data_IF_042024553025
#
_entry.id   IF_042024553025
#
_cell.length_a   1.000
_cell.length_b   1.000
_cell.length_c   1.000
_cell.angle_alpha   90.00
_cell.angle_beta   90.00
_cell.angle_gamma   90.00
#
_symmetry.space_group_name_H-M   'P 1'
#
loop_
_entity.id
_entity.type
_entity.pdbx_description
1 polymer ?
#
# COMPACT_ATOMS: atom_id res chain seq x y z
N UNK A 1 51.50 -65.36 108.37
CA UNK A 1 51.11 -64.40 106.92
C UNK A 1 50.89 -63.44 107.72
N UNK A 2 50.96 -62.03 106.91
CA UNK A 2 50.80 -60.64 106.91
C UNK A 2 51.71 -59.69 107.63
N UNK A 3 52.97 -59.67 107.35
CA UNK A 3 54.32 -58.70 107.73
C UNK A 3 54.80 -57.81 106.40
N UNK A 4 54.97 -58.81 105.21
CA UNK A 4 55.76 -58.09 103.75
C UNK A 4 55.13 -57.01 102.97
N UNK A 5 53.55 -57.03 103.06
CA UNK A 5 52.70 -55.84 102.46
C UNK A 5 52.83 -54.80 102.86
N UNK A 6 53.14 -54.51 104.13
CA UNK A 6 52.74 -52.96 104.73
C UNK A 6 54.06 -52.70 104.65
N UNK A 7 55.21 -53.20 104.39
CA UNK A 7 57.11 -52.43 103.96
C UNK A 7 56.80 -52.02 102.66
N UNK A 8 56.33 -53.16 101.45
CA UNK A 8 56.05 -52.42 99.97
C UNK A 8 54.87 -51.77 99.93
N UNK A 9 54.13 -51.40 100.88
CA UNK A 9 53.08 -50.19 100.44
C UNK A 9 54.10 -48.75 100.88
N UNK A 10 54.42 -48.29 102.08
CA UNK A 10 55.59 -48.01 102.74
C UNK A 10 56.51 -47.62 101.67
N UNK A 11 57.23 -48.50 101.11
CA UNK A 11 58.37 -48.00 99.95
C UNK A 11 57.85 -47.16 98.70
N UNK A 12 56.60 -48.11 98.34
CA UNK A 12 56.07 -47.31 97.32
C UNK A 12 55.46 -46.08 97.85
N UNK A 13 54.78 -45.52 98.67
CA UNK A 13 54.30 -44.24 98.73
C UNK A 13 55.45 -43.13 99.03
N UNK A 14 56.73 -43.86 99.34
CA UNK A 14 58.15 -42.87 99.41
C UNK A 14 58.79 -42.73 98.08
N UNK A 15 58.58 -43.55 97.77
CA UNK A 15 59.31 -43.31 95.93
C UNK A 15 58.42 -42.68 95.28
N UNK A 16 57.13 -42.88 95.40
CA UNK A 16 55.74 -42.20 94.56
C UNK A 16 55.92 -40.81 95.26
N UNK A 17 55.90 -40.39 96.08
CA UNK A 17 55.81 -38.99 96.68
C UNK A 17 56.97 -38.12 96.15
N UNK A 18 58.41 -38.82 95.91
CA UNK A 18 59.55 -38.23 95.25
C UNK A 18 59.66 -38.08 94.20
N UNK A 19 59.09 -39.04 93.04
CA UNK A 19 58.70 -39.06 91.94
C UNK A 19 57.69 -38.08 91.30
N UNK A 20 56.35 -37.59 92.01
CA UNK A 20 55.62 -36.27 91.84
C UNK A 20 56.33 -35.24 92.21
N UNK A 21 57.11 -35.66 93.40
CA UNK A 21 57.50 -33.57 93.20
C UNK A 21 58.83 -33.50 92.81
N UNK A 22 59.33 -34.56 91.98
CA UNK A 22 60.41 -34.43 90.98
C UNK A 22 59.83 -33.70 89.66
N UNK A 23 58.53 -34.55 89.42
CA UNK A 23 58.06 -34.31 88.06
C UNK A 23 57.16 -32.58 88.27
N UNK A 24 56.96 -32.36 88.99
CA UNK A 24 56.19 -31.04 89.45
C UNK A 24 56.73 -29.94 89.65
N UNK A 25 58.27 -30.14 89.97
CA UNK A 25 59.91 -29.36 90.24
C UNK A 25 60.24 -29.08 88.68
N UNK A 26 60.18 -29.84 87.75
CA UNK A 26 60.46 -29.98 86.32
C UNK A 26 59.88 -29.56 85.12
N UNK A 27 58.79 -29.40 85.50
CA UNK A 27 57.61 -28.08 84.30
C UNK A 27 56.77 -27.83 85.82
N UNK A 28 58.05 -26.41 85.65
CA UNK A 28 57.33 -25.15 86.25
C UNK A 28 56.49 -25.02 85.34
N UNK A 29 55.49 -24.48 85.92
CA UNK A 29 54.37 -24.06 84.67
C UNK A 29 54.40 -22.84 84.10
N UNK A 30 53.51 -22.60 83.11
CA UNK A 30 54.27 -21.55 82.14
C UNK A 30 54.85 -20.72 82.79
N UNK A 31 55.52 -19.84 82.16
CA UNK A 31 56.32 -18.77 82.56
C UNK A 31 55.44 -17.34 83.02
N UNK A 32 55.46 -16.26 83.60
CA UNK A 32 54.71 -15.43 83.46
C UNK A 32 54.29 -14.35 81.79
N UNK A 33 55.75 -14.53 81.59
CA UNK A 33 55.86 -14.05 80.09
C UNK A 33 55.03 -14.73 79.29
N UNK A 34 54.73 -15.99 79.77
CA UNK A 34 54.29 -16.73 78.27
C UNK A 34 52.80 -16.41 78.36
N UNK A 35 52.34 -16.59 80.05
CA UNK A 35 50.78 -16.44 80.12
C UNK A 35 50.13 -14.95 79.75
N UNK A 36 51.31 -13.58 79.69
CA UNK A 36 51.15 -12.51 79.47
C UNK A 36 50.91 -12.48 77.52
N UNK A 37 52.00 -13.26 77.54
CA UNK A 37 51.98 -13.18 75.80
C UNK A 37 50.42 -14.20 74.95
N UNK A 38 50.04 -15.36 75.62
CA UNK A 38 48.80 -15.60 75.60
C UNK A 38 47.22 -14.73 75.73
N UNK A 39 47.42 -13.79 76.85
CA UNK A 39 46.35 -13.25 76.99
C UNK A 39 46.44 -12.31 75.68
N UNK A 40 47.93 -11.31 75.83
CA UNK A 40 47.93 -10.51 74.22
C UNK A 40 47.36 -11.03 72.92
N UNK A 41 47.89 -12.15 72.61
CA UNK A 41 48.01 -13.13 71.25
C UNK A 41 46.02 -12.76 71.13
N UNK A 42 45.37 -13.80 72.19
CA UNK A 42 43.84 -13.77 72.66
C UNK A 42 43.35 -12.45 72.27
N UNK A 43 43.80 -11.66 73.01
CA UNK A 43 43.09 -10.30 72.77
C UNK A 43 43.41 -9.68 71.20
N UNK A 44 44.26 -9.82 70.74
CA UNK A 44 44.23 -9.92 69.12
C UNK A 44 43.32 -10.15 68.50
N UNK A 45 43.09 -12.06 68.89
CA UNK A 45 42.68 -12.82 67.83
C UNK A 45 41.08 -12.56 67.83
N UNK A 46 41.01 -12.50 69.32
CA UNK A 46 39.47 -11.77 69.32
C UNK A 46 38.77 -10.48 68.44
N UNK A 47 39.55 -9.72 68.56
CA UNK A 47 39.43 -8.18 67.74
C UNK A 47 39.83 -8.10 66.69
N UNK A 48 40.86 -9.44 65.78
CA UNK A 48 40.26 -9.87 64.61
C UNK A 48 39.22 -10.76 64.33
N UNK A 49 38.70 -11.31 65.11
CA UNK A 49 37.50 -12.11 64.96
C UNK A 49 36.17 -10.97 64.81
N UNK A 50 36.08 -10.23 65.66
CA UNK A 50 35.04 -8.96 65.63
C UNK A 50 34.99 -8.32 64.26
N UNK A 51 36.49 -7.98 64.07
CA UNK A 51 36.80 -6.74 62.74
C UNK A 51 36.38 -7.87 61.32
N UNK A 52 36.67 -9.08 61.38
CA UNK A 52 36.43 -9.72 60.08
C UNK A 52 34.41 -10.28 60.28
N UNK A 53 33.99 -10.21 61.37
CA UNK A 53 32.66 -10.65 61.76
C UNK A 53 32.02 -9.04 60.68
N UNK A 54 32.39 -8.23 61.29
CA UNK A 54 31.55 -6.64 61.09
C UNK A 54 31.96 -6.77 59.52
N UNK A 55 33.17 -7.04 59.03
CA UNK A 55 33.70 -6.94 57.55
C UNK A 55 32.57 -8.03 56.98
N UNK A 56 32.14 -8.87 57.29
CA UNK A 56 31.26 -10.31 56.28
C UNK A 56 29.75 -9.36 57.05
N UNK A 57 29.09 -9.08 58.09
CA UNK A 57 28.03 -8.40 57.94
C UNK A 57 27.53 -7.06 56.91
N UNK A 58 28.85 -6.07 56.85
CA UNK A 58 29.07 -5.53 56.17
C UNK A 58 29.17 -5.78 54.56
N UNK A 59 29.38 -6.69 54.12
CA UNK A 59 29.45 -7.46 52.56
C UNK A 59 27.92 -8.11 52.49
N UNK A 60 27.40 -8.83 53.56
CA UNK A 60 26.51 -9.42 53.32
C UNK A 60 25.08 -8.24 52.74
N UNK A 61 25.39 -7.23 53.70
CA UNK A 61 24.09 -6.31 53.80
C UNK A 61 24.40 -5.68 52.33
N UNK A 62 25.87 -5.03 52.10
CA UNK A 62 25.90 -4.28 51.04
C UNK A 62 25.69 -5.76 49.34
N UNK A 63 25.69 -6.61 49.55
CA UNK A 63 25.10 -7.95 48.67
C UNK A 63 23.83 -7.59 48.63
N UNK A 64 23.04 -7.90 49.84
CA UNK A 64 21.79 -8.39 50.01
C UNK A 64 21.13 -6.77 49.20
N UNK A 65 21.50 -5.47 49.35
CA UNK A 65 21.30 -4.54 48.64
C UNK A 65 21.35 -4.39 47.50
N UNK A 66 22.67 -4.50 46.87
CA UNK A 66 23.08 -4.35 45.44
C UNK A 66 21.63 -5.42 45.09
N UNK A 67 21.06 -6.84 45.20
CA UNK A 67 20.67 -7.72 44.99
C UNK A 67 19.22 -7.02 44.55
N UNK A 68 18.94 -6.35 45.73
CA UNK A 68 17.32 -5.97 45.83
C UNK A 68 17.19 -5.14 44.81
N UNK A 69 17.92 -4.00 44.38
CA UNK A 69 18.32 -3.25 43.62
C UNK A 69 18.24 -4.05 41.67
N UNK A 70 18.99 -4.35 42.03
CA UNK A 70 19.42 -5.34 41.13
C UNK A 70 18.17 -6.08 40.04
N UNK A 71 17.06 -6.66 41.16
CA UNK A 71 15.64 -6.80 41.01
C UNK A 71 14.59 -6.08 40.72
N UNK A 72 15.12 -4.87 41.19
CA UNK A 72 14.17 -3.57 41.66
C UNK A 72 13.96 -2.94 39.97
N UNK A 73 15.56 -2.83 39.25
CA UNK A 73 15.98 -2.41 37.92
C UNK A 73 14.94 -3.72 37.08
N UNK A 74 15.37 -4.63 37.44
CA UNK A 74 15.20 -5.78 36.34
C UNK A 74 13.30 -6.08 36.25
N UNK A 75 12.64 -5.78 37.65
CA UNK A 75 11.12 -5.40 37.30
C UNK A 75 10.93 -4.48 36.61
N UNK A 76 11.40 -3.29 36.81
CA UNK A 76 11.38 -2.09 36.01
C UNK A 76 11.46 -2.13 34.18
N UNK A 77 12.84 -2.93 34.23
CA UNK A 77 12.76 -2.76 32.56
C UNK A 77 11.92 -4.06 32.09
N UNK A 78 11.20 -5.20 33.05
CA UNK A 78 10.33 -5.77 32.36
C UNK A 78 9.00 -5.19 32.05
N UNK A 79 8.53 -4.38 33.12
CA UNK A 79 7.74 -3.62 33.08
C UNK A 79 7.15 -2.56 32.05
N UNK A 80 8.51 -1.89 31.41
CA UNK A 80 8.39 -1.26 30.18
C UNK A 80 8.63 -1.95 28.99
N UNK A 81 9.11 -3.32 29.12
CA UNK A 81 8.99 -4.10 27.77
C UNK A 81 7.71 -4.21 28.07
N UNK A 82 7.03 -4.72 28.51
CA UNK A 82 5.40 -5.59 28.33
C UNK A 82 4.39 -4.05 28.30
N UNK A 83 4.90 -2.96 28.48
CA UNK A 83 4.56 -1.80 27.95
C UNK A 83 4.57 -1.73 26.50
N UNK A 84 5.84 -1.71 26.49
CA UNK A 84 6.36 -1.61 24.84
C UNK A 84 5.63 -2.51 24.02
N UNK A 85 5.22 -3.71 24.11
CA UNK A 85 4.75 -4.77 23.85
C UNK A 85 3.66 -4.40 23.44
N UNK A 86 2.36 -4.03 24.41
CA UNK A 86 1.24 -3.39 23.96
C UNK A 86 1.06 -2.45 23.43
N UNK A 87 1.72 -1.31 23.37
CA UNK A 87 1.53 -0.84 22.72
C UNK A 87 2.26 -0.90 20.70
N UNK A 88 2.80 -1.54 20.87
CA UNK A 88 3.73 -2.24 18.85
C UNK A 88 2.50 -2.86 19.23
N UNK A 89 1.72 -3.99 19.46
CA UNK A 89 0.77 -4.37 18.89
C UNK A 89 -0.72 -3.92 18.64
N UNK A 90 -0.92 -2.73 19.28
CA UNK A 90 -1.53 -1.84 18.92
C UNK A 90 -1.64 -1.49 17.75
N UNK A 91 -0.31 -0.84 17.43
CA UNK A 91 0.30 -0.28 16.40
C UNK A 91 -0.20 -1.33 14.50
N UNK A 92 0.24 -2.01 15.59
CA UNK A 92 0.35 -3.21 14.75
C UNK A 92 -1.43 -3.41 13.91
N UNK A 93 -1.94 -3.44 15.06
CA UNK A 93 -3.78 -4.11 14.80
C UNK A 93 -4.27 -2.64 14.18
N UNK A 94 -3.49 -1.09 14.49
CA UNK A 94 -3.84 -0.07 13.38
C UNK A 94 -3.43 0.23 12.22
N UNK A 95 -2.16 -0.46 11.69
CA UNK A 95 -1.32 -0.35 10.38
C UNK A 95 -2.24 -2.20 9.63
N UNK A 96 -2.87 -2.71 10.08
CA UNK A 96 -3.26 -4.00 9.70
C UNK A 96 -4.83 -3.17 9.30
N UNK A 97 -5.41 -2.58 10.24
CA UNK A 97 -6.54 -1.89 9.88
C UNK A 97 -6.21 -1.01 8.40
N UNK A 98 -5.87 -0.16 8.78
CA UNK A 98 -5.41 0.93 7.12
C UNK A 98 -4.88 0.15 5.93
N UNK A 99 -4.14 -1.00 6.08
CA UNK A 99 -3.92 -2.04 5.32
C UNK A 99 -5.41 -2.33 4.53
N UNK A 100 -6.15 -2.93 5.69
CA UNK A 100 -7.25 -3.44 4.64
C UNK A 100 -7.83 -2.40 4.13
N UNK A 101 -8.46 -1.01 4.75
CA UNK A 101 -9.23 0.45 3.85
C UNK A 101 -8.40 0.33 2.69
N UNK A 102 -6.95 0.61 2.56
CA UNK A 102 -5.98 1.01 1.72
C UNK A 102 -6.78 0.09 0.32
N UNK A 103 -6.27 -1.51 0.82
CA UNK A 103 -6.99 -2.43 -0.04
C UNK A 103 -8.45 -2.09 -0.90
N UNK A 104 -9.09 -2.10 0.15
CA UNK A 104 -10.61 -1.69 -0.24
C UNK A 104 -10.48 -0.48 -1.01
N UNK A 105 -10.31 0.69 -1.08
CA UNK A 105 -9.77 1.72 -1.77
C UNK A 105 -9.31 1.52 -3.07
N UNK A 106 -7.81 1.09 -3.23
CA UNK A 106 -7.32 0.68 -4.12
C UNK A 106 -8.57 -0.24 -5.29
N UNK A 107 -9.14 -0.91 -4.66
CA UNK A 107 -9.57 -1.80 -5.47
C UNK A 107 -11.13 -1.18 -6.19
N UNK A 108 -11.61 -0.22 -4.97
CA UNK A 108 -12.90 1.14 -5.45
C UNK A 108 -12.22 1.49 -6.86
N UNK A 109 -11.12 1.68 -6.41
CA UNK A 109 -10.29 3.25 -7.34
C UNK A 109 -10.03 2.10 -9.03
N UNK A 110 -9.18 0.99 -8.77
CA UNK A 110 -9.42 0.48 -10.09
C UNK A 110 -10.93 0.04 -10.47
N UNK A 111 -11.92 -0.30 -9.98
CA UNK A 111 -13.00 -0.45 -10.64
C UNK A 111 -13.57 1.11 -11.72
N UNK A 112 -13.19 1.82 -10.57
CA UNK A 112 -13.93 3.40 -11.52
C UNK A 112 -13.07 4.03 -12.71
N UNK A 113 -11.41 3.52 -12.46
CA UNK A 113 -10.62 3.60 -13.62
C UNK A 113 -10.79 2.95 -14.86
N UNK A 114 -11.45 1.70 -14.85
CA UNK A 114 -11.98 0.95 -16.07
C UNK A 114 -13.63 1.27 -16.42
N UNK A 115 -14.35 1.70 -15.70
CA UNK A 115 -15.40 2.54 -15.93
C UNK A 115 -15.11 3.69 -16.76
N UNK A 116 -14.13 4.06 -16.18
CA UNK A 116 -13.98 5.68 -16.87
C UNK A 116 -13.41 5.57 -18.17
N UNK A 117 -12.51 4.29 -18.36
CA UNK A 117 -12.00 4.26 -19.46
C UNK A 117 -12.75 3.46 -20.73
N UNK A 118 -13.66 2.45 -19.97
CA UNK A 118 -14.70 2.29 -20.74
C UNK A 118 -15.32 2.97 -21.24
N UNK A 119 -16.26 4.11 -20.52
CA UNK A 119 -16.89 5.38 -20.91
C UNK A 119 -16.09 6.49 -21.94
N UNK A 120 -15.02 6.70 -21.79
CA UNK A 120 -14.17 7.29 -22.62
C UNK A 120 -14.00 6.33 -24.08
N UNK A 121 -13.85 5.11 -24.32
CA UNK A 121 -13.66 4.35 -25.33
C UNK A 121 -14.71 4.31 -25.99
N UNK A 122 -16.46 4.13 -25.21
CA UNK A 122 -17.55 4.38 -25.96
C UNK A 122 -17.67 6.03 -26.51
N UNK A 123 -17.37 7.10 -25.74
CA UNK A 123 -17.48 8.82 -26.18
C UNK A 123 -16.49 8.59 -27.46
N UNK A 124 -15.48 8.34 -27.41
CA UNK A 124 -14.62 8.16 -28.22
C UNK A 124 -15.01 7.50 -30.13
N UNK A 125 -15.67 6.15 -29.57
CA UNK A 125 -16.33 5.69 -30.41
C UNK A 125 -17.56 6.17 -31.38
N UNK A 126 -18.42 7.07 -30.35
CA UNK A 126 -19.29 7.85 -30.81
C UNK A 126 -18.76 9.56 -31.99
N UNK A 127 -17.74 9.79 -31.01
CA UNK A 127 -17.23 10.54 -31.77
C UNK A 127 -16.69 10.39 -32.98
N UNK A 128 -15.93 8.90 -33.15
CA UNK A 128 -15.29 8.85 -34.65
C UNK A 128 -16.39 8.86 -35.38
N UNK A 129 -17.63 8.06 -35.55
CA UNK A 129 -18.07 7.62 -36.13
C UNK A 129 -19.60 8.86 -36.12
N UNK A 130 -19.96 9.95 -35.29
CA UNK A 130 -20.21 10.93 -35.61
C UNK A 130 -19.18 12.04 -36.87
N UNK A 131 -17.84 12.04 -36.53
CA UNK A 131 -16.91 12.91 -37.04
C UNK A 131 -17.41 12.40 -38.85
N UNK A 132 -17.29 11.20 -38.96
CA UNK A 132 -17.51 9.82 -40.31
C UNK A 132 -18.92 10.03 -40.75
N UNK A 133 -19.72 10.32 -40.24
CA UNK A 133 -21.16 10.57 -40.76
C UNK A 133 -21.19 12.30 -41.60
N UNK A 134 -20.73 13.52 -40.81
CA UNK A 134 -20.34 14.70 -40.72
C UNK A 134 -20.16 14.71 -41.99
N UNK A 135 -18.63 14.46 -42.13
CA UNK A 135 -17.83 14.06 -43.45
C UNK A 135 -19.23 13.33 -44.93
N UNK A 136 -19.67 12.42 -44.20
CA UNK A 136 -20.64 12.02 -45.37
C UNK A 136 -21.18 13.21 -45.59
N UNK A 137 -21.91 14.18 -44.71
CA UNK A 137 -22.76 14.65 -45.44
C UNK A 137 -22.56 15.93 -45.98
N UNK A 138 -21.24 16.27 -45.57
CA UNK A 138 -20.63 17.46 -45.89
C UNK A 138 -20.49 17.33 -47.63
N UNK A 139 -19.87 15.96 -48.06
CA UNK A 139 -19.99 15.42 -48.73
C UNK A 139 -21.14 15.06 -50.31
N UNK A 140 -21.97 14.64 -49.55
CA UNK A 140 -23.34 14.50 -50.31
C UNK A 140 -24.03 16.20 -50.24
N UNK A 141 -24.27 16.95 -49.45
CA UNK A 141 -24.73 17.67 -49.56
C UNK A 141 -24.11 18.79 -50.84
N UNK A 142 -22.93 18.87 -50.92
CA UNK A 142 -22.00 19.44 -51.90
C UNK A 142 -22.18 18.94 -53.51
N UNK A 143 -22.40 17.72 -53.20
CA UNK A 143 -23.34 16.79 -54.55
C UNK A 143 -24.10 17.34 -55.36
N UNK A 144 -24.97 17.31 -53.85
CA UNK A 144 -26.79 17.75 -54.20
C UNK A 144 -26.36 19.89 -55.04
N UNK A 145 -25.55 20.07 -54.23
CA UNK A 145 -25.40 21.18 -54.74
C UNK A 145 -25.28 21.38 -56.26
N UNK A 146 -24.21 20.62 -56.89
CA UNK A 146 -23.33 20.87 -58.08
C UNK A 146 -24.50 20.02 -59.04
N UNK A 147 -25.00 18.62 -58.59
CA UNK A 147 -26.33 18.90 -59.48
C UNK A 147 -27.42 19.80 -59.51
N UNK A 148 -27.58 20.28 -58.50
CA UNK A 148 -28.53 20.97 -58.56
C UNK A 148 -27.99 22.30 -60.01
N UNK A 149 -27.15 22.75 -59.60
CA UNK A 149 -26.49 23.65 -60.88
C UNK A 149 -26.87 23.14 -62.41
N UNK A 150 -26.26 21.93 -61.88
CA UNK A 150 -26.58 21.25 -62.92
C UNK A 150 -27.95 20.76 -64.03
N UNK A 151 -28.70 20.49 -63.35
CA UNK A 151 -29.94 20.87 -63.56
C UNK A 151 -30.66 22.09 -64.06
N UNK A 152 -30.18 22.79 -63.15
CA UNK A 152 -30.51 24.54 -63.43
C UNK A 152 -29.90 25.18 -65.03
N UNK A 153 -28.78 24.24 -65.22
CA UNK A 153 -28.05 25.09 -67.14
C UNK A 153 -28.49 23.45 -67.65
N UNK A 154 -29.04 22.35 -67.16
CA UNK A 154 -29.80 21.31 -68.96
C UNK A 154 -31.00 22.11 -68.77
N UNK A 155 -31.99 22.14 -68.02
CA UNK A 155 -33.18 23.13 -67.97
C UNK A 155 -33.12 24.24 -69.00
N UNK A 156 -32.03 25.61 -68.30
CA UNK A 156 -31.79 26.21 -68.99
C UNK A 156 -31.47 25.78 -71.06
N UNK A 157 -30.58 25.28 -70.84
CA UNK A 157 -30.48 24.76 -72.57
C UNK A 157 -32.04 23.99 -72.78
N UNK A 158 -32.75 23.45 -72.15
CA UNK A 158 -33.63 22.51 -72.42
C UNK A 158 -34.72 23.65 -73.15
N UNK A 159 -35.15 24.72 -72.56
CA UNK A 159 -35.94 26.15 -72.89
C UNK A 159 -35.43 26.84 -74.11
N UNK A 160 -34.03 27.01 -74.27
CA UNK A 160 -33.52 27.37 -75.38
C UNK A 160 -34.22 26.61 -76.39
N UNK A 161 -34.33 25.66 -76.53
CA UNK A 161 -34.72 24.64 -77.92
C UNK A 161 -36.38 24.75 -77.20
N UNK A 162 -36.78 24.97 -76.81
CA UNK A 162 -38.17 25.25 -76.24
C UNK A 162 -38.99 26.12 -77.45
N UNK A 163 -38.27 27.25 -77.58
CA UNK A 163 -38.51 28.51 -78.46
C UNK A 163 -38.94 27.92 -79.55
N UNK A 164 -37.61 27.41 -80.35
CA UNK A 164 -38.11 27.01 -81.52
C UNK A 164 -39.21 25.71 -82.08
N UNK A 165 -39.18 24.47 -81.01
CA UNK A 165 -39.96 23.79 -80.84
C UNK A 165 -41.42 24.40 -80.71
N UNK A 166 -41.69 25.15 -79.71
CA UNK A 166 -43.11 25.98 -80.03
C UNK A 166 -43.49 26.49 -81.27
N UNK A 167 -42.80 27.27 -81.76
CA UNK A 167 -42.56 28.13 -83.54
C UNK A 167 -42.67 27.10 -84.46
N UNK A 168 -42.28 26.02 -84.30
CA UNK A 168 -42.76 24.93 -85.06
C UNK A 168 -44.03 24.44 -84.85
N UNK A 169 -44.33 23.89 -84.07
CA UNK A 169 -46.12 23.70 -83.80
C UNK A 169 -47.18 24.69 -83.99
N UNK A 170 -47.11 25.96 -83.60
CA UNK A 170 -47.72 27.29 -83.81
C UNK A 170 -48.16 27.58 -85.48
N UNK A 171 -46.96 26.93 -86.03
CA UNK A 171 -47.43 27.30 -87.67
C UNK A 171 -47.25 28.51 -87.59
N UNK A 172 -46.62 29.40 -87.23
CA UNK A 172 -46.42 30.83 -87.71
C UNK A 172 -45.22 31.39 -88.14
N UNK A 173 -44.28 30.47 -88.06
CA UNK A 173 -42.76 31.22 -88.17
C UNK A 173 -42.58 31.15 -89.53
N UNK A 174 -41.83 32.63 -89.48
CA UNK A 174 -41.15 32.87 -90.66
C UNK A 174 -39.52 32.01 -90.61
N UNK A 175 -38.86 31.78 -89.68
CA UNK A 175 -37.55 31.16 -88.95
C UNK A 175 -38.05 29.62 -89.66
N UNK A 176 -36.21 29.06 -90.15
CA UNK A 176 -35.99 27.93 -90.65
C UNK A 176 -35.89 26.80 -89.69
N UNK A 177 -37.49 26.36 -88.83
CA UNK A 177 -37.71 25.90 -87.68
C UNK A 177 -38.09 23.99 -88.32
N UNK A 178 -37.70 23.35 -87.69
CA UNK A 178 -38.29 21.72 -88.08
C UNK A 178 -38.57 20.87 -87.57
N UNK A 179 -38.83 19.71 -87.75
CA UNK A 179 -39.17 18.60 -86.52
C UNK A 179 -38.33 18.08 -85.84
N UNK A 180 -36.76 18.18 -86.56
CA UNK A 180 -35.82 17.82 -85.85
C UNK A 180 -35.25 18.57 -84.56
N UNK A 181 -36.01 20.08 -84.18
CA UNK A 181 -35.52 20.76 -83.68
C UNK A 181 -36.42 20.38 -81.94
N UNK A 182 -38.08 19.96 -82.64
CA UNK A 182 -38.39 19.29 -81.24
C UNK A 182 -38.26 17.62 -81.04
N UNK A 183 -37.56 17.01 -81.86
CA UNK A 183 -36.83 15.81 -81.39
C UNK A 183 -35.59 16.27 -80.64
N UNK A 184 -34.64 17.35 -80.49
CA UNK A 184 -33.59 17.77 -80.21
C UNK A 184 -34.23 18.74 -78.40
N UNK A 185 -35.11 18.88 -78.27
CA UNK A 185 -36.21 19.51 -77.63
C UNK A 185 -36.28 18.31 -76.91
N UNK A 186 -36.87 17.11 -77.37
CA UNK A 186 -37.39 16.04 -75.94
C UNK A 186 -36.15 15.10 -76.01
N UNK A 187 -35.09 14.96 -76.31
CA UNK A 187 -33.72 14.57 -75.89
C UNK A 187 -33.02 15.02 -74.57
N UNK A 188 -33.26 16.46 -74.79
CA UNK A 188 -32.84 17.28 -73.46
C UNK A 188 -33.47 17.20 -72.61
N UNK A 189 -34.86 17.36 -72.68
CA UNK A 189 -35.40 17.39 -71.65
C UNK A 189 -36.17 16.00 -71.27
N UNK A 190 -35.19 14.66 -71.47
CA UNK A 190 -35.26 13.87 -70.98
C UNK A 190 -33.97 13.50 -70.05
N UNK A 191 -32.64 13.98 -70.71
CA UNK A 191 -31.89 14.60 -69.95
C UNK A 191 -32.49 15.13 -68.69
N UNK A 192 -32.94 16.13 -68.75
CA UNK A 192 -32.67 17.02 -67.28
C UNK A 192 -33.86 16.03 -66.43
N UNK A 193 -34.74 15.43 -67.14
CA UNK A 193 -35.50 14.52 -66.33
C UNK A 193 -34.75 13.35 -65.71
N UNK A 194 -33.61 12.85 -66.27
CA UNK A 194 -32.94 11.82 -65.55
C UNK A 194 -31.77 12.80 -64.85
N UNK A 195 -31.34 14.12 -64.68
CA UNK A 195 -30.51 14.77 -63.86
C UNK A 195 -31.12 15.21 -62.66
N UNK A 196 -32.66 15.20 -62.87
CA UNK A 196 -33.81 15.86 -61.87
C UNK A 196 -34.38 14.45 -60.59
N UNK A 197 -34.13 13.06 -61.15
CA UNK A 197 -33.59 11.56 -60.88
C UNK A 197 -32.82 11.41 -60.05
N UNK A 198 -31.88 12.00 -60.26
CA UNK A 198 -30.52 11.95 -59.92
C UNK A 198 -30.51 13.11 -58.74
N UNK A 199 -30.70 14.24 -58.73
CA UNK A 199 -30.71 14.83 -57.57
C UNK A 199 -32.12 14.11 -56.40
N UNK A 200 -33.21 14.10 -56.98
CA UNK A 200 -33.89 13.27 -55.85
C UNK A 200 -33.38 12.62 -55.25
N UNK A 201 -32.74 11.27 -55.93
CA UNK A 201 -32.17 10.37 -54.99
C UNK A 201 -30.83 10.97 -54.06
N UNK A 202 -30.46 11.59 -54.40
CA UNK A 202 -29.21 12.48 -53.58
C UNK A 202 -29.83 12.85 -52.59
N UNK A 203 -31.18 13.17 -53.10
CA UNK A 203 -31.60 14.27 -51.29
C UNK A 203 -32.16 13.41 -50.66
N UNK A 204 -32.59 12.60 -51.09
CA UNK A 204 -32.82 11.05 -50.12
C UNK A 204 -32.28 10.09 -49.50
N UNK A 205 -30.98 10.29 -49.92
CA UNK A 205 -29.86 9.98 -49.38
C UNK A 205 -29.32 10.64 -47.95
N UNK A 206 -29.71 12.07 -48.81
CA UNK A 206 -28.94 13.11 -47.23
C UNK A 206 -30.11 12.94 -46.46
N UNK A 207 -31.46 13.18 -46.77
CA UNK A 207 -32.05 13.00 -45.43
C UNK A 207 -32.63 11.63 -44.47
N UNK A 208 -31.94 10.33 -45.13
CA UNK A 208 -31.74 9.09 -44.55
C UNK A 208 -30.13 9.18 -43.33
N UNK A 209 -29.44 9.91 -44.75
CA UNK A 209 -28.05 10.44 -43.74
C UNK A 209 -28.46 11.13 -41.96
N UNK A 210 -29.39 12.15 -42.40
CA UNK A 210 -29.56 13.17 -41.07
C UNK A 210 -30.36 12.71 -40.18
N UNK A 211 -31.10 11.75 -41.05
CA UNK A 211 -32.08 10.81 -39.75
C UNK A 211 -31.18 9.77 -39.07
N UNK A 212 -29.90 8.89 -39.65
CA UNK A 212 -28.72 8.01 -38.99
C UNK A 212 -28.17 9.20 -37.74
N UNK A 213 -28.04 10.34 -38.50
CA UNK A 213 -27.47 11.40 -37.58
C UNK A 213 -28.59 11.88 -36.14
N UNK A 214 -29.38 11.97 -36.57
CA UNK A 214 -30.08 12.57 -35.05
C UNK A 214 -30.73 11.73 -34.26
N UNK A 215 -30.50 9.89 -34.68
CA UNK A 215 -31.10 8.45 -33.81
C UNK A 215 -30.01 8.42 -33.35
N UNK A 216 -28.59 8.76 -33.64
CA UNK A 216 -27.26 8.15 -32.97
C UNK A 216 -26.80 9.39 -31.87
N UNK A 217 -27.22 10.70 -32.09
CA UNK A 217 -26.80 12.02 -30.62
C UNK A 217 -28.10 11.45 -29.80
N UNK A 218 -27.55 11.60 -28.62
CA UNK A 218 -28.19 11.18 -27.49
C UNK A 218 -29.33 12.32 -26.90
N UNK A 219 -30.64 12.06 -27.28
CA UNK A 219 -31.19 12.71 -26.85
C UNK A 219 -31.33 13.70 -25.50
N UNK A 220 -30.97 14.86 -25.00
CA UNK A 220 -30.63 15.48 -23.52
C UNK A 220 -31.49 15.03 -22.99
#
# INVERSE_FOLDING_TARGET
>A
MMSSWKASLVVGFVLGSILASAVWNRSPGPSQEEYELLLQKNALLAEKKQALQESFEALETHKALELEKAFEQLANKQAELEQQKADYEKQLAQLKQQQKKLVVTKKKLDTKVVELKTATEKQQVVLTHSKELYQQQLLLQKQVANTEADVKKAKRVAEDFKKPCDEFKSGTSWNWVSQADCDKYDVKIKAVADEEAQLTALKTELEALNQKIEVNLPKK
#
